data_IF_555887043600
#
_entry.id   IF_555887043600
#
_cell.length_a   1.000
_cell.length_b   1.000
_cell.length_c   1.000
_cell.angle_alpha   90.00
_cell.angle_beta   90.00
_cell.angle_gamma   90.00
#
_symmetry.space_group_name_H-M   'P 1'
#
loop_
_entity.id
_entity.type
_entity.pdbx_description
1 polymer ?
#
# COMPACT_ATOMS: atom_id res chain seq x y z
N UNK A 1 -9.97 -8.31 -7.92
CA UNK A 1 -10.23 -6.68 -7.44
C UNK A 1 -10.17 -5.73 -8.16
N UNK A 2 -11.18 -4.67 -8.27
CA UNK A 2 -11.42 -3.85 -9.18
C UNK A 2 -10.94 -2.30 -8.25
N UNK A 3 -9.64 -1.87 -8.91
CA UNK A 3 -9.10 -0.61 -8.19
C UNK A 3 -9.70 0.63 -8.23
N UNK A 4 -10.64 0.66 -9.10
CA UNK A 4 -11.39 2.11 -9.60
C UNK A 4 -13.01 2.04 -9.48
N UNK A 5 -13.42 0.91 -8.10
CA UNK A 5 -14.59 0.71 -8.01
C UNK A 5 -14.95 1.66 -6.58
N UNK A 6 -16.30 2.50 -6.40
CA UNK A 6 -16.61 3.12 -5.26
C UNK A 6 -16.22 2.28 -3.98
N UNK A 7 -15.88 2.97 -2.69
CA UNK A 7 -15.93 2.57 -1.29
C UNK A 7 -17.16 1.53 -1.25
N UNK A 8 -18.77 1.77 -1.93
CA UNK A 8 -19.49 0.80 -1.36
C UNK A 8 -19.11 -0.75 -1.86
N UNK A 9 -18.67 -1.05 -3.27
CA UNK A 9 -18.40 -2.06 -3.93
C UNK A 9 -17.34 -2.86 -2.91
N UNK A 10 -16.68 -2.12 -2.24
CA UNK A 10 -15.51 -3.14 -1.57
C UNK A 10 -15.97 -3.79 -0.23
N UNK A 11 -15.55 -5.17 -0.67
CA UNK A 11 -15.99 -5.94 0.78
C UNK A 11 -14.88 -6.71 1.03
N UNK A 12 -15.31 -6.73 2.61
CA UNK A 12 -13.79 -8.21 3.48
C UNK A 12 -13.92 -9.27 2.54
N UNK A 13 -12.56 -9.82 2.36
CA UNK A 13 -12.53 -10.77 1.24
C UNK A 13 -12.01 -10.69 0.05
N UNK A 14 -12.66 -9.59 -0.51
CA UNK A 14 -11.57 -9.55 -2.05
C UNK A 14 -10.34 -9.44 -1.81
N UNK A 15 -9.21 -10.55 -2.62
CA UNK A 15 -8.05 -10.73 -2.71
C UNK A 15 -7.62 -9.72 -4.20
N UNK A 16 -6.45 -9.75 -3.72
CA UNK A 16 -5.36 -9.77 -5.22
C UNK A 16 -4.12 -9.67 -4.67
N UNK A 17 -3.50 -9.55 -6.29
CA UNK A 17 -1.75 -9.70 -5.92
C UNK A 17 -1.33 -9.16 -7.08
N UNK A 18 -0.23 -8.40 -6.54
CA UNK A 18 0.55 -7.74 -7.50
C UNK A 18 1.72 -8.13 -8.60
N UNK A 19 2.00 -7.56 -9.87
CA UNK A 19 3.24 -7.92 -10.16
C UNK A 19 3.93 -7.88 -9.62
N UNK A 20 5.14 -8.44 -9.65
CA UNK A 20 6.70 -9.05 -9.24
C UNK A 20 8.05 -7.44 -9.18
N UNK A 21 8.49 -7.11 -8.33
CA UNK A 21 9.73 -6.10 -8.60
C UNK A 21 10.73 -6.43 -8.03
N UNK A 22 12.00 -6.98 -8.46
CA UNK A 22 13.54 -7.67 -8.12
C UNK A 22 14.04 -5.95 -7.77
N UNK A 23 14.55 -6.39 -6.23
CA UNK A 23 14.97 -5.45 -5.27
C UNK A 23 16.66 -5.29 -5.83
N UNK A 24 17.29 -3.96 -6.46
CA UNK A 24 18.11 -4.21 -7.06
C UNK A 24 19.46 -3.33 -5.65
N UNK A 25 20.74 -3.39 -6.07
CA UNK A 25 21.63 -2.62 -5.43
C UNK A 25 21.25 -1.41 -5.62
N UNK A 26 20.99 -0.55 -6.79
CA UNK A 26 20.86 1.04 -6.48
C UNK A 26 19.11 1.65 -5.70
N UNK A 27 18.00 0.54 -5.39
CA UNK A 27 17.12 0.64 -4.57
C UNK A 27 18.08 0.67 -2.91
N UNK A 28 18.39 -0.27 -2.96
CA UNK A 28 19.07 -0.57 -1.58
C UNK A 28 19.88 1.12 -1.21
N UNK A 29 20.72 1.29 -2.28
CA UNK A 29 21.70 2.73 -1.95
C UNK A 29 20.96 4.14 -1.71
N UNK A 30 19.84 3.75 -2.58
CA UNK A 30 19.15 5.01 -3.06
C UNK A 30 18.07 5.14 -1.78
N UNK A 31 17.65 4.29 -1.23
CA UNK A 31 16.95 4.17 -0.14
C UNK A 31 17.71 4.71 1.08
N UNK A 32 19.33 4.03 1.75
CA UNK A 32 20.38 4.79 2.06
C UNK A 32 20.44 6.27 2.12
N UNK A 33 20.83 6.65 0.97
CA UNK A 33 21.15 7.86 1.14
C UNK A 33 19.75 8.88 0.85
N UNK A 34 18.61 8.46 1.16
CA UNK A 34 16.94 9.38 1.12
C UNK A 34 17.04 9.46 2.74
N UNK A 35 17.26 8.25 3.50
CA UNK A 35 16.83 8.09 4.98
C UNK A 35 17.90 8.06 5.84
N UNK A 36 19.20 8.21 5.37
CA UNK A 36 20.61 8.45 6.21
C UNK A 36 20.70 7.40 7.25
N UNK A 37 20.11 6.42 6.67
CA UNK A 37 20.03 4.98 7.03
C UNK A 37 21.36 3.80 6.42
N UNK A 38 22.91 4.19 6.75
CA UNK A 38 23.61 3.64 6.41
C UNK A 38 24.43 2.39 7.14
N UNK A 39 23.41 1.89 7.78
CA UNK A 39 24.16 0.44 8.63
C UNK A 39 24.91 -0.20 7.77
N UNK A 40 25.70 -0.65 7.88
CA UNK A 40 26.71 -1.98 7.07
C UNK A 40 25.70 -2.93 6.82
N UNK A 41 24.82 -3.70 7.94
CA UNK A 41 24.20 -4.86 7.44
C UNK A 41 23.34 -4.41 5.84
N UNK A 42 23.49 -3.18 5.27
CA UNK A 42 22.70 -2.97 3.88
C UNK A 42 23.62 -2.52 3.08
N UNK A 43 25.13 -1.98 3.63
CA UNK A 43 25.73 -0.79 2.81
C UNK A 43 27.21 -1.67 2.86
N UNK A 44 27.51 -2.72 3.45
CA UNK A 44 29.01 -3.34 3.52
C UNK A 44 29.37 -4.49 3.18
N UNK A 45 29.60 -5.12 2.08
CA UNK A 45 29.41 -6.74 1.69
C UNK A 45 30.32 -7.15 2.91
N UNK A 46 31.84 -7.25 2.86
CA UNK A 46 32.40 -7.25 4.08
C UNK A 46 31.79 -7.89 5.19
N UNK A 47 31.33 -6.75 5.73
CA UNK A 47 31.13 -6.92 7.44
C UNK A 47 29.42 -7.69 7.34
N UNK A 48 28.66 -7.74 6.09
CA UNK A 48 27.35 -8.16 6.21
C UNK A 48 27.92 -9.52 6.02
N UNK A 49 28.88 -9.92 5.49
CA UNK A 49 29.09 -11.28 5.14
C UNK A 49 29.87 -12.80 6.36
N UNK A 50 30.01 -11.81 7.29
CA UNK A 50 29.78 -11.82 8.59
C UNK A 50 28.62 -12.12 9.73
N UNK A 51 27.77 -11.37 9.47
CA UNK A 51 26.59 -11.15 10.15
C UNK A 51 25.39 -12.22 10.36
N UNK A 52 24.49 -12.40 10.92
CA UNK A 52 23.42 -13.31 10.65
C UNK A 52 22.68 -13.55 9.67
N UNK A 53 22.82 -13.13 8.49
CA UNK A 53 22.41 -13.03 7.39
C UNK A 53 23.24 -13.83 6.30
N UNK A 54 24.64 -13.67 6.46
CA UNK A 54 25.48 -13.77 5.41
C UNK A 54 26.05 -13.10 4.47
N UNK A 55 24.99 -11.97 4.29
CA UNK A 55 25.26 -11.08 3.19
C UNK A 55 23.87 -9.98 3.16
N UNK A 56 24.10 -8.82 2.60
CA UNK A 56 23.56 -7.60 2.71
C UNK A 56 21.69 -7.99 2.62
N UNK A 57 21.54 -7.42 3.10
CA UNK A 57 19.99 -7.62 2.79
C UNK A 57 19.69 -6.14 2.78
N UNK A 58 17.84 -5.92 1.97
CA UNK A 58 17.00 -4.83 1.73
C UNK A 58 16.65 -4.35 3.46
N UNK A 59 16.67 -2.60 3.62
CA UNK A 59 16.10 -2.20 4.66
C UNK A 59 14.45 -2.82 4.82
N UNK A 60 14.03 -3.50 5.94
CA UNK A 60 12.42 -3.53 6.37
C UNK A 60 11.61 -2.32 5.87
N UNK A 61 11.69 -1.08 6.26
CA UNK A 61 11.18 -0.14 5.35
C UNK A 61 11.28 0.45 4.08
N UNK A 62 12.11 0.15 3.48
CA UNK A 62 12.31 0.14 2.07
C UNK A 62 10.99 -1.27 1.38
N UNK A 63 11.66 -2.17 1.98
CA UNK A 63 10.67 -3.57 1.32
C UNK A 63 9.29 -3.40 1.69
N UNK A 64 9.12 -2.48 2.56
CA UNK A 64 7.08 -1.87 3.08
C UNK A 64 6.58 -0.57 1.91
N UNK A 65 7.56 0.05 1.93
CA UNK A 65 7.53 1.25 0.76
C UNK A 65 7.43 1.00 -0.53
N UNK A 66 8.34 0.31 -1.06
CA UNK A 66 8.13 -0.82 -2.16
C UNK A 66 7.01 -1.52 -2.80
N UNK A 67 6.47 -2.33 -1.16
CA UNK A 67 4.93 -2.92 -1.65
C UNK A 67 3.75 -2.12 -1.95
N UNK A 68 3.61 -0.43 -0.92
CA UNK A 68 3.50 0.44 -1.36
C UNK A 68 3.24 0.96 -2.61
N UNK A 69 4.07 1.14 -3.45
CA UNK A 69 4.37 1.32 -4.73
C UNK A 69 3.90 0.11 -5.63
N UNK A 70 3.60 -0.96 -5.26
CA UNK A 70 3.64 -1.98 -6.55
C UNK A 70 1.89 -2.38 -6.32
N UNK A 71 1.26 -1.99 -4.97
CA UNK A 71 -0.44 -1.93 -5.31
C UNK A 71 -1.11 -1.12 -6.17
N UNK A 72 -1.64 -0.67 -7.32
CA UNK A 72 -1.66 -0.09 -8.21
C UNK A 72 -3.62 0.68 -8.19
N UNK A 73 -3.12 1.23 -6.71
CA UNK A 73 -4.04 2.44 -6.12
C UNK A 73 -4.40 3.22 -7.11
N UNK A 74 -5.97 3.58 -7.51
CA UNK A 74 -6.40 4.55 -8.19
C UNK A 74 -6.70 5.78 -7.25
N UNK A 75 -5.84 6.50 -8.15
CA UNK A 75 -5.85 7.89 -7.80
C UNK A 75 -7.08 8.81 -7.55
N UNK A 76 -8.18 8.38 -8.53
CA UNK A 76 -9.63 8.78 -7.94
C UNK A 76 -10.22 8.56 -7.33
N UNK A 77 -9.80 7.28 -6.34
CA UNK A 77 -10.35 6.88 -5.16
C UNK A 77 -9.64 6.42 -3.88
N UNK A 78 -7.79 6.27 -4.23
CA UNK A 78 -7.51 6.52 -3.00
C UNK A 78 -7.46 7.92 -2.42
N UNK A 79 -7.87 8.22 -1.24
CA UNK A 79 -7.52 10.06 -0.53
C UNK A 79 -6.29 9.97 0.12
N UNK A 80 -6.04 8.98 0.84
CA UNK A 80 -5.09 9.32 1.49
C UNK A 80 -4.43 7.46 2.08
N UNK A 81 -3.22 7.60 2.34
CA UNK A 81 -2.79 6.44 3.63
C UNK A 81 -3.08 7.03 4.59
N UNK A 82 -3.68 6.17 5.23
CA UNK A 82 -3.94 6.85 6.99
C UNK A 82 -3.28 6.12 8.03
N UNK A 83 -2.99 4.85 7.81
CA UNK A 83 -2.29 4.02 8.94
C UNK A 83 -1.67 2.65 7.97
N UNK A 84 -0.52 2.47 9.04
CA UNK A 84 0.32 0.93 8.83
C UNK A 84 0.51 0.38 9.80
N UNK A 85 -0.10 -0.40 10.36
CA UNK A 85 -0.02 -1.04 11.53
C UNK A 85 0.23 -2.79 11.73
N UNK A 86 0.94 -2.92 12.38
CA UNK A 86 1.58 -4.81 13.01
C UNK A 86 2.32 -4.73 11.49
N UNK A 87 3.16 -4.44 11.42
CA UNK A 87 4.25 -4.62 10.42
C UNK A 87 5.34 -5.25 11.19
N UNK A 88 5.13 -6.03 10.65
CA UNK A 88 6.87 -7.41 10.65
C UNK A 88 7.13 -7.81 10.03
N UNK A 89 8.49 -7.64 9.39
CA UNK A 89 9.24 -8.23 9.10
C UNK A 89 10.16 -9.84 9.23
N UNK A 90 9.78 -11.07 8.75
CA UNK A 90 9.33 -12.77 8.52
C UNK A 90 10.67 -12.74 7.99
N UNK A 91 11.17 -12.47 7.41
CA UNK A 91 12.62 -12.63 6.50
C UNK A 91 13.31 -12.17 5.94
N UNK A 92 14.58 -11.95 5.53
CA UNK A 92 15.18 -11.11 5.10
C UNK A 92 15.10 -10.99 3.66
N UNK A 93 15.14 -9.42 3.37
CA UNK A 93 15.12 -9.63 1.45
C UNK A 93 16.52 -9.60 1.03
N UNK A 94 16.93 -10.04 -0.01
CA UNK A 94 18.26 -10.01 -0.38
C UNK A 94 18.13 -9.10 -1.62
N UNK A 95 19.44 -8.84 -2.18
CA UNK A 95 19.72 -8.00 -3.36
C UNK A 95 19.35 -9.28 -4.55
N UNK A 96 18.66 -8.88 -5.49
CA UNK A 96 18.01 -9.88 -6.33
C UNK A 96 16.53 -10.33 -6.02
N UNK A 97 16.58 -10.51 -4.40
CA UNK A 97 15.25 -11.30 -4.57
C UNK A 97 13.95 -10.33 -5.47
N UNK A 98 13.22 -10.97 -5.99
CA UNK A 98 11.85 -10.62 -6.67
C UNK A 98 10.41 -10.84 -5.71
N UNK A 99 9.76 -9.28 -5.05
CA UNK A 99 8.43 -9.83 -4.01
C UNK A 99 7.81 -8.84 -4.74
N UNK A 100 6.74 -9.56 -4.47
CA UNK A 100 5.19 -8.66 -4.91
C UNK A 100 3.84 -8.80 -3.26
N UNK A 101 2.92 -8.12 -3.17
CA UNK A 101 1.94 -8.08 -2.65
C UNK A 101 0.99 -9.15 -2.85
N UNK A 102 0.94 -9.71 -1.96
CA UNK A 102 -0.59 -10.75 -1.71
C UNK A 102 -1.46 -10.37 -0.98
N UNK A 103 -2.69 -9.52 -1.16
CA UNK A 103 -3.44 -8.77 -0.64
C UNK A 103 -4.33 -9.06 -0.23
N UNK A 104 -5.95 -8.68 1.08
CA UNK A 104 -7.10 -8.69 0.41
C UNK A 104 -7.31 -7.65 1.40
N UNK A 105 -8.70 -6.92 1.00
CA UNK A 105 -9.74 -6.44 1.91
C UNK A 105 -10.05 -7.18 3.35
N UNK A 106 -9.63 -6.56 4.24
CA UNK A 106 -9.78 -7.43 6.21
C UNK A 106 -11.07 -6.55 6.22
N UNK A 107 -11.68 -5.48 6.23
CA UNK A 107 -12.09 -4.63 6.88
C UNK A 107 -12.55 -3.55 6.71
N UNK A 108 -13.97 -2.74 5.63
CA UNK A 108 -14.61 -1.60 5.72
C UNK A 108 -15.51 -0.60 6.85
N UNK A 109 -14.86 0.04 7.01
CA UNK A 109 -16.15 1.19 8.05
C UNK A 109 -16.17 2.30 7.70
N UNK A 110 -17.13 2.92 7.95
CA UNK A 110 -17.89 4.30 7.37
C UNK A 110 -16.98 5.32 8.17
N UNK A 111 -16.73 6.24 7.74
CA UNK A 111 -16.05 7.56 8.50
C UNK A 111 -16.52 8.63 8.07
N UNK A 112 -17.05 8.15 7.16
CA UNK A 112 -17.73 10.06 6.47
C UNK A 112 -18.38 9.91 5.37
N UNK A 113 -19.51 11.02 4.76
CA UNK A 113 -20.24 11.32 3.78
C UNK A 113 -19.25 11.09 2.47
N UNK A 114 -17.81 11.68 2.19
CA UNK A 114 -17.03 11.51 1.13
C UNK A 114 -16.21 10.07 0.97
N UNK A 115 -16.27 9.63 1.91
CA UNK A 115 -14.97 8.51 2.05
C UNK A 115 -15.28 7.17 3.35
N UNK A 116 -14.63 6.22 2.75
CA UNK A 116 -14.74 4.99 4.02
C UNK A 116 -13.50 4.42 4.21
N UNK A 117 -13.40 4.29 5.06
CA UNK A 117 -11.87 3.47 5.71
C UNK A 117 -12.24 2.18 5.14
N UNK A 118 -10.96 1.84 4.52
CA UNK A 118 -10.59 0.21 3.95
C UNK A 118 -9.54 -0.33 4.97
N UNK A 119 -9.57 -1.33 4.98
CA UNK A 119 -8.28 -1.77 6.01
C UNK A 119 -7.61 -2.75 5.12
N UNK A 120 -6.65 -2.97 4.27
CA UNK A 120 -5.96 -4.41 3.96
C UNK A 120 -4.72 -5.34 4.94
N UNK A 121 -5.35 -6.27 4.47
CA UNK A 121 -4.05 -7.33 5.08
C UNK A 121 -2.97 -8.06 3.97
N UNK A 122 -1.74 -7.57 4.47
CA UNK A 122 -1.08 -7.69 3.22
C UNK A 122 0.06 -8.82 3.52
N UNK A 123 0.50 -9.83 2.93
CA UNK A 123 1.71 -10.49 2.79
C UNK A 123 2.74 -10.40 1.58
N UNK A 124 3.48 -9.84 1.78
CA UNK A 124 4.84 -9.29 0.62
C UNK A 124 5.25 -10.85 0.88
N UNK A 125 5.27 -11.07 -0.60
CA UNK A 125 6.13 -12.64 -0.67
C UNK A 125 7.51 -12.23 -1.72
N UNK A 126 8.52 -13.32 -1.15
CA UNK A 126 9.39 -13.45 -2.24
C UNK A 126 9.28 -14.54 -3.87
N UNK A 127 10.10 -14.51 -4.11
CA UNK A 127 9.65 -15.83 -5.84
C UNK A 127 9.36 -16.55 -5.05
N UNK A 128 9.80 -17.49 -3.83
CA UNK A 128 9.85 -18.71 -3.60
C UNK A 128 8.48 -18.87 -2.73
N UNK A 129 7.39 -17.98 -2.52
CA UNK A 129 6.02 -17.81 -2.06
C UNK A 129 6.52 -17.82 -0.74
N UNK A 130 7.74 -17.09 -0.10
CA UNK A 130 7.73 -17.02 1.37
C UNK A 130 7.67 -15.60 1.50
N UNK A 131 6.74 -15.71 2.57
CA UNK A 131 6.64 -14.03 3.22
C UNK A 131 7.53 -13.71 3.66
N UNK A 132 7.93 -12.69 3.33
CA UNK A 132 8.74 -11.90 4.18
C UNK A 132 8.26 -10.32 4.79
N UNK A 133 7.24 -9.82 4.85
CA UNK A 133 6.88 -8.66 5.68
C UNK A 133 5.38 -9.40 5.53
N UNK A 134 4.61 -9.01 6.64
CA UNK A 134 3.32 -8.32 6.77
C UNK A 134 2.84 -6.87 7.57
N UNK A 135 1.75 -6.68 7.23
CA UNK A 135 1.16 -5.79 7.59
C UNK A 135 -0.44 -5.45 7.74
N UNK A 136 -1.04 -4.75 8.43
CA UNK A 136 -2.20 -4.02 8.15
C UNK A 136 -2.02 -2.27 7.64
N UNK A 137 -2.74 -2.30 6.12
CA UNK A 137 -2.59 -0.98 5.75
C UNK A 137 -4.33 -0.42 5.47
N UNK A 138 -4.41 1.04 6.27
CA UNK A 138 -5.45 1.49 6.39
C UNK A 138 -6.08 2.72 4.86
N UNK A 139 -6.51 2.91 4.59
CA UNK A 139 -6.97 3.86 3.34
C UNK A 139 -7.91 4.25 3.45
N UNK A 140 -7.72 5.66 3.15
CA UNK A 140 -9.56 6.32 3.21
C UNK A 140 -9.70 6.48 1.41
N UNK A 141 -10.89 5.68 1.54
CA UNK A 141 -11.64 5.31 -0.23
C UNK A 141 -12.60 6.26 -0.19
N UNK A 142 -12.42 6.83 -1.74
CA UNK A 142 -13.83 7.69 -1.95
C UNK A 142 -15.12 6.49 -2.21
N UNK A 143 -15.93 7.37 -1.98
CA UNK A 143 -17.36 6.77 -2.34
C UNK A 143 -17.92 7.40 -3.71
N UNK A 144 -19.09 6.76 -4.45
CA UNK A 144 -19.73 7.38 -5.31
C UNK A 144 -20.56 8.68 -4.69
N UNK A 145 -19.90 9.73 -5.83
CA UNK A 145 -20.60 11.29 -5.21
C UNK A 145 -22.04 11.31 -5.31
N UNK A 146 -22.63 11.44 -4.50
CA UNK A 146 -24.29 11.53 -3.87
C UNK A 146 -24.60 12.26 -5.28
N UNK A 147 -25.42 11.94 -6.06
CA UNK A 147 -26.27 12.72 -6.99
C UNK A 147 -26.72 13.53 -5.98
N UNK A 148 -26.24 15.18 -6.68
CA UNK A 148 -26.18 16.24 -5.73
C UNK A 148 -28.13 16.44 -5.95
N UNK A 149 -29.00 16.55 -5.27
CA UNK A 149 -30.37 16.83 -5.30
C UNK A 149 -30.68 18.05 -6.39
N UNK A 150 -31.03 17.55 -7.39
CA UNK A 150 -31.62 18.96 -8.44
C UNK A 150 -31.59 20.20 -7.74
N UNK A 151 -31.25 21.03 -7.77
CA UNK A 151 -32.05 22.18 -6.83
C UNK A 151 -33.26 22.11 -7.24
N UNK A 152 -34.15 21.86 -6.46
CA UNK A 152 -35.74 22.82 -6.23
C UNK A 152 -36.04 23.78 -7.28
N UNK A 153 -36.48 23.53 -8.27
CA UNK A 153 -36.71 24.72 -9.39
C UNK A 153 -37.72 25.74 -8.80
N UNK A 154 -37.47 26.34 -7.87
CA UNK A 154 -37.99 27.59 -7.20
C UNK A 154 -39.03 28.12 -8.31
N UNK A 155 -40.01 27.83 -7.89
CA UNK A 155 -41.38 28.35 -8.91
C UNK A 155 -40.99 29.85 -9.04
N UNK A 156 -40.62 30.07 -9.99
CA UNK A 156 -40.70 31.42 -10.52
C UNK A 156 -41.78 32.22 -10.41
N UNK A 157 -42.58 32.98 -10.05
CA UNK A 157 -43.99 33.80 -9.81
C UNK A 157 -43.40 35.04 -10.21
N UNK A 158 -44.29 34.37 -11.87
CA UNK A 158 -44.45 35.93 -12.80
C UNK A 158 -45.08 36.92 -12.38
N UNK A 159 -44.06 38.02 -11.93
CA UNK A 159 -45.17 39.58 -11.25
C UNK A 159 -46.06 39.34 -12.58
N UNK A 160 -47.12 40.21 -12.38
CA UNK A 160 -48.34 40.38 -12.95
C UNK A 160 -47.55 42.01 -13.29
N UNK A 161 -47.70 42.30 -14.71
CA UNK A 161 -47.33 43.76 -15.62
C UNK A 161 -48.37 44.31 -15.50
#
# INVERSE_FOLDING_TARGET
MNWSCPFEELEAGQAFTTRGRTVTEADVVGFASLTGDWHPQHTDAVWASGSAFGERIAHGLFVLSLAGGLVPFDPERVVALRRVSDATFKRPVRLGDTIRVQGRVAETSDVGEDAGLVAFAWSVVNQDERVVCRARVEVLWRREPQAEAAPETSDFVALPL
#
